data_IF_739923761522
#
_entry.id   IF_739923761522
#
_cell.length_a   1.000
_cell.length_b   1.000
_cell.length_c   1.000
_cell.angle_alpha   90.00
_cell.angle_beta   90.00
_cell.angle_gamma   90.00
#
_symmetry.space_group_name_H-M   'P 1'
#
loop_
_entity.id
_entity.type
_entity.pdbx_description
1 polymer ?
#
# COMPACT_ATOMS: atom_id res chain seq x y z
N UNK A 1 -19.84 -2.02 6.84
CA UNK A 1 -19.27 -3.59 7.11
C UNK A 1 -17.98 -3.19 6.16
N UNK A 2 -17.23 -4.67 6.98
CA UNK A 2 -15.95 -4.58 5.96
C UNK A 2 -15.87 -5.54 4.68
N UNK A 3 -15.62 -4.73 3.64
CA UNK A 3 -15.35 -5.57 2.63
C UNK A 3 -14.18 -5.61 1.69
N UNK A 4 -13.89 -6.07 0.51
CA UNK A 4 -12.89 -6.20 -0.19
C UNK A 4 -13.01 -6.34 -1.86
N UNK A 5 -12.35 -5.44 -2.24
CA UNK A 5 -12.88 -4.99 -3.59
C UNK A 5 -11.19 -5.34 -4.44
N UNK A 6 -11.29 -5.98 -5.85
CA UNK A 6 -10.17 -6.14 -6.12
C UNK A 6 -10.20 -4.68 -7.44
N UNK A 7 -9.15 -4.24 -7.66
CA UNK A 7 -9.18 -3.32 -8.79
C UNK A 7 -8.14 -2.36 -8.63
N UNK A 8 -7.85 -1.17 -9.27
CA UNK A 8 -6.58 -0.24 -9.44
C UNK A 8 -6.11 -0.32 -8.66
N UNK A 9 -6.84 0.75 -7.61
CA UNK A 9 -6.31 0.86 -5.91
C UNK A 9 -5.77 -0.12 -5.20
N UNK A 10 -5.89 -1.27 -5.39
CA UNK A 10 -5.62 -2.61 -4.77
C UNK A 10 -4.01 -2.67 -5.39
N UNK A 11 -3.80 -2.91 -6.96
CA UNK A 11 -2.95 -2.71 -6.98
C UNK A 11 -1.64 -1.73 -7.17
N UNK A 12 -2.21 -0.60 -6.92
CA UNK A 12 -1.50 0.61 -7.24
C UNK A 12 -0.55 0.63 -5.50
N UNK A 13 -2.05 0.14 -4.55
CA UNK A 13 -1.25 -0.12 -3.34
C UNK A 13 -0.20 -1.43 -3.12
N UNK A 14 -0.34 -2.02 -3.69
CA UNK A 14 -0.05 -3.29 -3.95
C UNK A 14 1.91 -3.43 -4.26
N UNK A 15 1.99 -2.75 -5.08
CA UNK A 15 3.04 -2.21 -5.94
C UNK A 15 3.58 -0.90 -5.30
N UNK A 16 3.09 0.08 -4.40
CA UNK A 16 3.46 0.75 -3.56
C UNK A 16 4.52 0.42 -2.67
N UNK A 17 4.28 -0.06 -2.30
CA UNK A 17 5.02 -1.13 -0.64
C UNK A 17 5.82 -1.73 -1.00
N UNK A 18 6.20 -2.58 -1.66
CA UNK A 18 7.44 -2.76 -2.14
C UNK A 18 8.29 -2.15 -2.79
N UNK A 19 7.75 -0.80 -3.64
CA UNK A 19 8.44 0.15 -4.42
C UNK A 19 9.16 0.95 -2.84
N UNK A 20 8.50 1.66 -2.03
CA UNK A 20 8.61 2.13 -0.88
C UNK A 20 9.83 1.16 -0.23
N UNK A 21 9.72 -0.24 -0.12
CA UNK A 21 10.51 -0.75 0.86
C UNK A 21 12.09 -0.70 -0.68
N UNK A 22 12.20 -0.74 -1.15
CA UNK A 22 13.35 -0.77 -2.32
C UNK A 22 13.76 0.52 -2.70
N UNK A 23 13.44 1.59 -2.35
CA UNK A 23 13.83 2.98 -2.37
C UNK A 23 14.35 3.38 -0.43
N UNK A 24 13.64 2.92 0.48
CA UNK A 24 14.28 2.56 1.72
C UNK A 24 15.60 1.89 1.88
N UNK A 25 16.08 0.92 1.21
CA UNK A 25 17.01 -0.07 1.18
C UNK A 25 18.02 0.43 0.17
N UNK A 26 17.92 1.82 -0.82
CA UNK A 26 18.58 2.28 -1.38
C UNK A 26 18.99 3.31 -0.71
N UNK A 27 18.73 4.19 0.39
CA UNK A 27 18.56 5.07 1.37
C UNK A 27 19.92 4.47 1.61
N UNK A 28 19.10 3.18 2.76
CA UNK A 28 20.49 2.75 3.88
C UNK A 28 21.60 2.35 2.79
N UNK A 29 21.28 1.71 2.09
CA UNK A 29 22.94 1.43 1.48
C UNK A 29 23.61 2.76 1.08
N UNK A 30 23.51 3.37 0.43
CA UNK A 30 23.82 5.09 0.23
C UNK A 30 24.72 5.40 1.62
N UNK A 31 23.35 5.14 2.24
CA UNK A 31 24.31 6.04 3.99
C UNK A 31 25.25 4.87 4.43
N UNK A 32 25.43 3.93 4.48
CA UNK A 32 26.07 2.64 4.65
C UNK A 32 27.58 2.96 3.93
N UNK A 33 27.05 3.64 2.63
CA UNK A 33 28.55 3.82 1.45
C UNK A 33 29.02 5.29 2.35
N UNK A 34 28.47 5.74 3.37
CA UNK A 34 28.99 7.21 3.22
C UNK A 34 29.43 7.00 4.30
N UNK A 35 29.66 5.94 5.56
CA UNK A 35 29.91 5.93 6.61
C UNK A 35 31.04 5.14 6.76
N UNK A 36 31.39 4.10 5.59
CA UNK A 36 32.12 3.00 5.26
C UNK A 36 31.34 1.66 6.11
N UNK A 37 30.10 1.89 6.54
CA UNK A 37 30.11 0.77 7.44
C UNK A 37 29.20 -0.73 6.50
N UNK A 38 29.02 -1.84 7.08
CA UNK A 38 28.29 -2.98 5.87
C UNK A 38 27.10 -2.68 5.59
N UNK A 39 26.77 -2.99 4.07
CA UNK A 39 25.87 -2.95 3.28
C UNK A 39 24.47 -3.82 3.97
N UNK A 40 23.08 -3.32 3.88
CA UNK A 40 22.42 -4.17 4.32
C UNK A 40 22.07 -5.74 3.77
N UNK A 41 21.73 -6.71 4.70
CA UNK A 41 22.37 -8.13 4.63
C UNK A 41 21.09 -8.50 4.32
N UNK A 42 19.76 -8.04 4.42
CA UNK A 42 18.39 -8.42 4.36
C UNK A 42 18.74 -8.97 2.82
N UNK A 43 17.31 -10.47 3.41
CA UNK A 43 16.79 -10.98 2.28
C UNK A 43 15.60 -9.86 1.62
N UNK A 44 16.07 -9.71 0.68
CA UNK A 44 15.07 -8.60 -0.41
C UNK A 44 14.08 -8.96 -0.95
N UNK A 45 14.32 -10.50 -1.57
CA UNK A 45 12.72 -10.97 -2.21
C UNK A 45 11.70 -11.38 -1.48
N UNK A 46 11.93 -12.00 -0.02
CA UNK A 46 11.58 -12.14 1.11
C UNK A 46 10.32 -10.61 1.43
N UNK A 47 10.98 -10.00 1.72
CA UNK A 47 10.52 -8.54 2.07
C UNK A 47 9.31 -7.94 0.79
N UNK A 48 10.26 -8.01 -0.41
CA UNK A 48 9.50 -7.66 -1.55
C UNK A 48 8.03 -8.85 -1.33
N UNK A 49 8.06 -9.70 -1.23
CA UNK A 49 6.61 -10.60 -1.71
C UNK A 49 6.07 -10.81 -0.44
N UNK A 50 6.50 -10.14 0.91
CA UNK A 50 5.40 -9.87 2.18
C UNK A 50 4.85 -8.49 2.06
N UNK A 51 5.64 -7.77 1.48
CA UNK A 51 5.07 -6.41 1.01
C UNK A 51 3.72 -6.55 -0.31
N UNK A 52 3.95 -7.25 -0.83
CA UNK A 52 2.85 -7.85 -1.96
C UNK A 52 1.86 -8.57 -1.48
N UNK A 53 1.83 -9.06 -0.13
CA UNK A 53 1.02 -10.08 -0.15
C UNK A 53 0.32 -8.91 1.00
N UNK A 54 0.93 -7.95 1.32
CA UNK A 54 0.00 -6.97 2.53
C UNK A 54 -0.14 -5.83 1.85
N UNK A 55 0.37 -5.13 0.66
CA UNK A 55 -0.11 -4.17 -0.10
C UNK A 55 -1.30 -5.13 -0.77
N UNK A 56 -1.87 -6.02 -0.98
CA UNK A 56 -2.79 -6.71 -1.82
C UNK A 56 -3.55 -6.16 -0.94
N UNK A 57 -3.97 -7.11 0.44
CA UNK A 57 -4.89 -7.43 1.30
C UNK A 57 -5.43 -5.56 1.77
N UNK A 58 -4.31 -4.90 2.22
CA UNK A 58 -4.77 -3.42 2.50
C UNK A 58 -5.40 -2.60 1.52
N UNK A 59 -4.54 -2.78 0.04
CA UNK A 59 -5.17 -2.43 -1.23
C UNK A 59 -6.84 -2.75 -1.47
N UNK A 60 -6.59 -4.10 -1.39
CA UNK A 60 -8.56 -4.53 -1.36
C UNK A 60 -9.53 -3.74 -0.27
N UNK A 61 -8.74 -3.89 0.61
CA UNK A 61 -10.00 -2.94 2.22
C UNK A 61 -9.88 -2.01 1.66
N UNK A 62 -8.78 -0.90 1.15
CA UNK A 62 -9.25 0.75 1.12
C UNK A 62 -9.71 0.75 -0.40
N UNK A 63 -9.85 -0.28 -1.64
CA UNK A 63 -10.68 -0.15 -2.51
C UNK A 63 -11.51 -0.22 -2.17
N UNK A 64 -12.30 -1.01 -1.32
CA UNK A 64 -13.45 -1.52 -1.03
C UNK A 64 -14.36 -0.27 -0.35
N UNK A 65 -13.37 0.40 0.28
CA UNK A 65 -13.82 1.81 0.79
C UNK A 65 -14.22 2.60 0.21
N UNK A 66 -13.39 2.82 -1.20
CA UNK A 66 -13.18 3.75 -2.22
C UNK A 66 -14.49 3.53 -3.10
N UNK A 67 -14.53 2.13 -3.28
CA UNK A 67 -16.01 1.86 -4.22
C UNK A 67 -17.14 2.37 -3.38
N UNK A 68 -17.51 1.90 -2.26
CA UNK A 68 -18.74 2.72 -1.43
C UNK A 68 -18.67 3.91 -0.87
N UNK A 69 -17.65 4.89 -1.01
CA UNK A 69 -17.44 5.71 -0.81
C UNK A 69 -18.12 6.70 -2.48
N UNK A 70 -17.59 5.80 -3.92
CA UNK A 70 -17.55 6.51 -4.51
C UNK A 70 -18.97 6.28 -4.86
N UNK A 71 -19.64 5.15 -4.78
CA UNK A 71 -21.21 4.94 -4.86
C UNK A 71 -21.90 5.94 -3.89
N UNK A 72 -22.15 6.19 -2.89
CA UNK A 72 -22.64 6.82 -2.47
C UNK A 72 -22.48 8.68 -2.47
N UNK A 73 -21.08 8.96 -3.16
CA UNK A 73 -20.72 10.31 -3.42
C UNK A 73 -21.81 10.37 -5.06
N UNK A 74 -21.88 9.31 -5.62
CA UNK A 74 -22.38 9.43 -7.04
C UNK A 74 -24.00 8.88 -6.62
N UNK A 75 -24.91 8.67 -6.03
CA UNK A 75 -25.97 8.81 -5.16
C UNK A 75 -26.89 10.31 -4.94
N UNK A 76 -25.84 11.27 -5.19
CA UNK A 76 -26.27 12.68 -4.82
C UNK A 76 -26.34 12.75 -2.98
N UNK A 77 -25.76 11.53 -2.10
CA UNK A 77 -25.88 11.73 -0.76
C UNK A 77 -24.75 12.94 -0.16
N UNK A 78 -24.84 13.68 1.07
CA UNK A 78 -24.13 14.03 1.72
C UNK A 78 -22.87 13.88 2.46
N UNK A 79 -21.48 13.99 1.79
CA UNK A 79 -20.60 13.24 2.37
C UNK A 79 -20.30 12.69 3.58
N UNK A 80 -21.05 13.59 4.28
CA UNK A 80 -21.09 13.19 6.16
C UNK A 80 -21.61 12.21 5.94
N UNK A 81 -23.02 11.52 5.41
CA UNK A 81 -23.93 10.40 5.45
C UNK A 81 -23.28 9.49 5.00
N UNK A 82 -22.32 9.47 3.46
CA UNK A 82 -21.55 8.26 3.59
C UNK A 82 -20.72 7.72 4.39
N UNK A 83 -19.87 7.98 5.22
CA UNK A 83 -19.01 7.92 6.15
C UNK A 83 -19.83 7.03 7.49
N UNK A 84 -21.01 7.18 7.80
CA UNK A 84 -21.46 6.77 8.97
C UNK A 84 -22.75 5.63 8.69
N UNK A 85 -22.50 4.84 7.65
CA UNK A 85 -23.36 3.44 7.49
C UNK A 85 -22.05 2.47 6.63
#
# INVERSE_FOLDING_TARGET
MWGFSIGIITFVVALLIPAIYVLSRGASWFQAWLNNTEKPNDKMIVKIVLGLIIGFVLGGMLQYFWDVFSACKDSGYPLLQCFNK
#
